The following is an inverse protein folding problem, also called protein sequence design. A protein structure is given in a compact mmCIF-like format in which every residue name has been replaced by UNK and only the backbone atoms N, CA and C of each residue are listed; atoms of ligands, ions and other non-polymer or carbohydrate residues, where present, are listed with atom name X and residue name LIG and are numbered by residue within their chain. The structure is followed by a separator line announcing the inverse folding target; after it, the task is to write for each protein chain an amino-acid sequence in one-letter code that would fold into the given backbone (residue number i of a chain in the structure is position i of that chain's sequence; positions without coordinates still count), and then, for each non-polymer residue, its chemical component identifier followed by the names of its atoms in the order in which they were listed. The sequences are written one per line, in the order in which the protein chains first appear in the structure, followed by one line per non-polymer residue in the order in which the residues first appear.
data_IF_609606120516
#
_entry.id   IF_609606120516
#
_cell.length_a   1.000
_cell.length_b   1.000
_cell.length_c   1.000
_cell.angle_alpha   90.00
_cell.angle_beta   90.00
_cell.angle_gamma   90.00
#
_symmetry.space_group_name_H-M   'P 1'
#
loop_
_entity.id
_entity.type
_entity.pdbx_description
1 polymer ?
#
# COMPACT_ATOMS: atom_id res chain seq x y z
N UNK A 1 -29.82 -18.82 33.60
CA UNK A 1 -28.47 -19.69 33.10
C UNK A 1 -27.90 -18.59 32.31
N UNK A 2 -26.69 -17.78 32.10
CA UNK A 2 -26.33 -17.07 30.80
C UNK A 2 -25.59 -17.71 30.05
N UNK A 3 -25.60 -17.90 28.93
CA UNK A 3 -25.01 -18.73 27.89
C UNK A 3 -23.58 -18.04 27.89
N UNK A 4 -22.68 -18.40 28.70
CA UNK A 4 -20.93 -17.97 28.16
C UNK A 4 -20.91 -18.65 26.62
N UNK A 5 -20.43 -17.31 26.13
CA UNK A 5 -20.19 -17.41 24.60
C UNK A 5 -18.36 -17.13 24.88
N UNK A 6 -17.86 -18.23 25.42
CA UNK A 6 -16.85 -18.40 25.01
C UNK A 6 -16.36 -19.32 23.77
N UNK A 7 -15.18 -18.20 23.55
CA UNK A 7 -14.54 -19.48 22.14
C UNK A 7 -14.59 -18.47 20.77
N UNK A 8 -15.12 -17.08 20.47
CA UNK A 8 -15.09 -16.12 19.24
C UNK A 8 -13.67 -15.60 19.29
N UNK A 9 -12.62 -16.55 18.96
CA UNK A 9 -11.37 -15.91 18.84
C UNK A 9 -11.64 -15.36 17.43
N UNK A 10 -11.63 -13.62 17.89
CA UNK A 10 -11.74 -12.73 16.56
C UNK A 10 -10.87 -13.22 15.85
N UNK A 11 -11.38 -13.75 14.80
CA UNK A 11 -10.58 -13.46 13.39
C UNK A 11 -10.46 -12.34 13.12
N UNK A 12 -9.33 -11.98 13.51
CA UNK A 12 -8.93 -10.27 12.65
C UNK A 12 -8.85 -10.43 11.18
N UNK A 13 -9.54 -9.68 10.77
CA UNK A 13 -10.02 -9.67 8.73
C UNK A 13 -8.38 -9.48 8.79
N UNK A 14 -7.74 -10.49 7.32
CA UNK A 14 -6.85 -9.73 6.99
C UNK A 14 -6.65 -8.15 6.36
N UNK A 15 -5.07 -7.58 7.21
CA UNK A 15 -5.44 -6.37 7.16
C UNK A 15 -4.99 -6.30 5.59
N UNK A 16 -6.88 -5.84 5.13
CA UNK A 16 -6.56 -5.45 3.43
C UNK A 16 -5.99 -4.02 3.24
N UNK A 17 -5.55 -3.21 3.77
CA UNK A 17 -4.94 -2.01 3.39
C UNK A 17 -3.69 -1.65 4.09
N UNK A 18 -2.81 -2.34 3.23
CA UNK A 18 -1.97 -2.35 3.59
C UNK A 18 -1.23 -1.04 3.12
N UNK A 19 -0.45 0.41 4.12
CA UNK A 19 -0.14 0.94 3.74
C UNK A 19 1.31 1.18 2.66
N UNK A 20 1.33 1.75 1.38
CA UNK A 20 2.86 1.42 0.54
C UNK A 20 4.19 2.00 1.29
N UNK A 21 5.38 1.67 1.29
CA UNK A 21 5.94 2.10 1.68
C UNK A 21 6.38 3.48 0.60
N UNK A 22 7.94 3.86 1.04
CA UNK A 22 8.06 5.31 0.06
C UNK A 22 8.77 4.71 -0.95
N UNK A 23 9.43 3.28 -1.17
CA UNK A 23 10.47 2.80 -2.45
C UNK A 23 8.44 2.45 -3.32
N UNK A 24 7.59 1.89 -2.96
CA UNK A 24 6.71 1.34 -3.28
C UNK A 24 5.57 2.59 -3.98
N UNK A 25 5.75 3.49 -3.65
CA UNK A 25 4.87 4.89 -3.60
C UNK A 25 6.11 5.45 -4.78
N UNK A 26 7.01 5.83 -4.92
CA UNK A 26 8.45 6.24 -5.88
C UNK A 26 8.27 5.75 -6.89
N UNK A 27 8.41 4.39 -6.88
CA UNK A 27 8.19 3.46 -8.35
C UNK A 27 6.80 3.49 -8.94
N UNK A 28 5.76 3.76 -8.24
CA UNK A 28 4.40 3.51 -8.90
C UNK A 28 4.36 5.36 -9.36
N UNK A 29 4.54 6.27 -8.53
CA UNK A 29 4.96 7.61 -8.96
C UNK A 29 5.26 7.61 -10.42
N UNK A 30 6.89 7.04 -10.54
CA UNK A 30 7.19 7.15 -11.46
C UNK A 30 6.57 6.34 -12.78
N UNK A 31 5.98 5.47 -12.35
CA UNK A 31 5.12 4.60 -13.94
C UNK A 31 4.16 5.24 -14.17
N UNK A 32 3.21 6.05 -12.84
CA UNK A 32 2.21 6.89 -13.51
C UNK A 32 2.34 8.00 -14.48
N UNK A 33 3.80 8.33 -14.18
CA UNK A 33 4.76 9.32 -15.06
C UNK A 33 4.82 8.99 -16.64
N UNK A 34 4.86 7.87 -16.81
CA UNK A 34 5.43 7.09 -18.03
C UNK A 34 4.62 6.17 -18.88
N UNK A 35 3.66 6.07 -18.02
CA UNK A 35 2.50 5.47 -18.45
C UNK A 35 1.04 5.89 -18.37
N UNK A 36 0.06 5.97 -19.38
CA UNK A 36 -1.39 6.65 -19.23
C UNK A 36 -1.81 5.47 -18.74
N UNK A 37 -3.16 5.85 -18.56
CA UNK A 37 -4.38 5.06 -17.94
C UNK A 37 -4.02 5.12 -16.14
N UNK A 38 -5.14 4.12 -15.67
CA UNK A 38 -5.30 3.86 -14.04
C UNK A 38 -4.25 2.82 -13.71
N UNK A 39 -4.27 2.97 -12.78
CA UNK A 39 -3.54 1.86 -11.77
C UNK A 39 -4.06 0.87 -11.47
N UNK A 40 -5.61 0.91 -11.12
CA UNK A 40 -6.18 0.00 -10.78
C UNK A 40 -7.38 -0.87 -10.99
N UNK A 41 -7.02 -0.83 -12.27
CA UNK A 41 -7.85 -1.85 -13.42
C UNK A 41 -7.29 -3.34 -13.48
N UNK A 42 -7.83 -4.49 -12.57
CA UNK A 42 -7.16 -5.74 -12.85
C UNK A 42 -6.76 -6.19 -13.47
N UNK A 43 -5.20 -6.75 -14.35
CA UNK A 43 -4.99 -7.29 -15.84
C UNK A 43 -4.25 -6.46 -16.46
N UNK A 44 -4.39 -4.60 -16.10
CA UNK A 44 -3.47 -4.19 -16.60
C UNK A 44 -1.75 -4.56 -16.48
N UNK A 45 -0.77 -3.86 -17.07
CA UNK A 45 0.27 -4.16 -17.01
C UNK A 45 0.63 -2.94 -15.46
N UNK A 46 0.24 -1.88 -15.04
CA UNK A 46 0.68 -0.99 -13.88
C UNK A 46 0.22 -2.04 -12.86
N UNK A 47 -0.93 -2.30 -12.76
CA UNK A 47 -1.61 -3.48 -11.52
C UNK A 47 -0.88 -4.82 -11.64
N UNK A 48 -0.04 -4.75 -12.83
CA UNK A 48 0.91 -6.43 -12.55
C UNK A 48 1.92 -5.96 -12.12
N UNK A 49 2.55 -4.83 -12.34
CA UNK A 49 3.77 -4.14 -11.70
C UNK A 49 3.55 -4.04 -10.05
N UNK A 50 2.24 -3.70 -9.95
CA UNK A 50 1.72 -3.30 -8.54
C UNK A 50 1.74 -4.08 -7.61
N UNK A 51 1.21 -5.54 -8.33
CA UNK A 51 1.31 -6.82 -7.45
C UNK A 51 2.79 -7.33 -7.40
N UNK A 52 3.69 -6.96 -8.01
CA UNK A 52 4.92 -7.90 -8.06
C UNK A 52 5.57 -7.15 -6.97
N UNK A 53 5.54 -5.82 -7.50
CA UNK A 53 6.04 -4.87 -6.60
C UNK A 53 6.03 -4.82 -4.58
N UNK A 54 4.64 -4.75 -4.50
CA UNK A 54 4.12 -4.87 -3.29
C UNK A 54 4.45 -6.82 -2.43
N UNK A 55 4.83 -7.69 -3.57
CA UNK A 55 5.62 -9.05 -2.81
C UNK A 55 7.04 -8.53 -2.52
N UNK A 56 7.58 -7.83 -2.93
CA UNK A 56 8.86 -8.44 -2.69
C UNK A 56 9.29 -6.80 -2.26
N UNK A 57 8.50 -5.76 -2.31
CA UNK A 57 9.10 -4.53 -1.48
C UNK A 57 8.45 -3.98 -0.46
N UNK A 58 6.68 -4.41 -0.72
CA UNK A 58 5.91 -4.63 0.75
C UNK A 58 6.09 -5.08 2.36
N UNK A 59 6.73 -5.70 2.31
CA UNK A 59 7.44 -6.06 3.89
C UNK A 59 8.72 -5.32 3.87
N UNK A 60 9.34 -4.65 3.10
CA UNK A 60 10.21 -3.91 3.97
C UNK A 60 10.04 -2.66 4.61
N UNK A 61 10.70 -3.03 5.77
CA UNK A 61 10.71 -2.10 7.13
C UNK A 61 12.18 -1.01 7.36
N UNK A 62 11.55 0.14 7.33
CA UNK A 62 12.44 0.55 8.00
C UNK A 62 12.28 2.21 7.93
N UNK A 63 12.79 3.06 9.45
CA UNK A 63 12.18 4.43 9.36
C UNK A 63 12.48 5.31 8.18
N UNK A 64 13.30 5.02 6.85
CA UNK A 64 13.38 5.83 5.63
C UNK A 64 12.36 5.07 5.10
N UNK A 65 11.68 4.01 5.26
CA UNK A 65 10.73 3.57 3.83
C UNK A 65 9.02 3.91 4.52
N UNK A 66 9.14 4.45 5.98
CA UNK A 66 7.63 5.15 6.17
C UNK A 66 7.45 6.27 5.52
N UNK A 67 6.21 6.42 5.24
CA UNK A 67 5.48 7.36 5.06
C UNK A 67 5.04 8.43 6.07
N UNK A 68 5.44 9.35 6.05
CA UNK A 68 4.93 10.75 7.06
C UNK A 68 4.95 11.66 6.41
N UNK A 69 3.88 12.19 6.49
CA UNK A 69 3.65 13.59 5.30
C UNK A 69 3.93 15.06 6.13
N UNK A 70 4.36 15.78 6.06
CA UNK A 70 4.25 17.09 6.96
C UNK A 70 3.71 17.36 7.94
N UNK A 71 4.04 17.68 8.80
CA UNK A 71 2.71 18.14 9.99
C UNK A 71 1.90 19.11 9.42
N UNK A 72 2.29 20.00 9.15
CA UNK A 72 0.70 21.09 8.42
C UNK A 72 -0.43 20.69 7.82
N UNK A 73 0.25 19.40 6.71
CA UNK A 73 -0.67 18.50 5.87
C UNK A 73 -1.59 18.22 6.71
N UNK A 74 -0.90 17.26 8.01
CA UNK A 74 -1.65 16.42 8.46
C UNK A 74 -2.93 17.12 9.38
N UNK A 75 -2.50 18.21 10.08
CA UNK A 75 -3.17 19.09 10.67
C UNK A 75 -4.44 19.70 9.77
N UNK A 76 -4.06 19.88 8.42
CA UNK A 76 -5.24 20.45 7.60
C UNK A 76 -6.21 20.00 7.45
N UNK A 77 -5.51 18.73 7.08
CA UNK A 77 -6.63 17.59 6.82
C UNK A 77 -7.55 16.89 8.41
N UNK A 78 -7.08 17.32 9.65
CA UNK A 78 -7.80 16.94 10.63
C UNK A 78 -8.81 18.31 10.81
N UNK A 79 -8.34 19.28 10.82
CA UNK A 79 -9.46 20.48 10.81
C UNK A 79 -10.16 20.12 9.72
N UNK A 80 -10.21 19.79 8.45
CA UNK A 80 -11.04 19.61 7.51
C UNK A 80 -11.97 18.64 8.22
N UNK A 81 -11.64 17.58 8.36
CA UNK A 81 -12.42 16.45 9.23
C UNK A 81 -13.13 16.24 10.30
N UNK A 82 -12.71 17.26 11.48
CA UNK A 82 -13.03 17.86 12.80
C UNK A 82 -14.86 17.78 13.09
N UNK A 83 -15.28 18.34 12.18
CA UNK A 83 -16.91 18.09 12.45
C UNK A 83 -17.45 16.63 11.59
N UNK A 84 -16.90 16.35 10.64
CA UNK A 84 -17.49 14.69 10.23
C UNK A 84 -17.06 13.33 11.37
N UNK A 85 -15.97 13.45 11.88
CA UNK A 85 -15.16 13.17 13.45
C UNK A 85 -16.09 13.03 14.21
N UNK A 86 -16.62 14.34 14.22
CA UNK A 86 -16.71 14.45 15.79
C UNK A 86 -18.50 13.66 15.22
N UNK A 87 -19.18 14.13 14.03
CA UNK A 87 -20.31 13.41 14.15
C UNK A 87 -20.75 11.59 14.22
N UNK A 88 -19.16 11.29 13.75
CA UNK A 88 -19.01 9.66 13.48
C UNK A 88 -19.03 9.68 15.06
N UNK A 89 -18.08 10.30 15.94
CA UNK A 89 -17.99 9.62 17.37
C UNK A 89 -19.19 9.89 18.18
N UNK A 90 -19.84 10.83 17.77
CA UNK A 90 -21.28 10.95 18.53
C UNK A 90 -22.56 9.32 18.28
N UNK A 91 -22.45 9.46 17.10
CA UNK A 91 -23.51 8.91 16.57
C UNK A 91 -22.89 6.93 16.99
N UNK A 92 -21.86 6.74 16.77
CA UNK A 92 -21.05 4.98 16.21
C UNK A 92 -20.43 4.97 17.91
N UNK A 93 -19.68 5.96 18.44
CA UNK A 93 -18.94 5.87 19.49
C UNK A 93 -19.07 6.78 20.64
N UNK A 94 -20.35 6.57 21.45
CA UNK A 94 -20.44 7.62 21.84
C UNK A 94 -19.88 7.97 23.55
N UNK A 95 -19.02 6.69 23.83
CA UNK A 95 -18.35 6.45 24.88
C UNK A 95 -16.91 6.80 24.68
N UNK A 96 -16.76 7.08 23.62
CA UNK A 96 -14.99 7.53 23.24
C UNK A 96 -15.04 9.22 23.16
N UNK A 97 -14.20 9.74 24.01
CA UNK A 97 -13.74 11.49 24.41
C UNK A 97 -13.16 11.93 23.21
N UNK A 98 -12.79 11.08 22.02
CA UNK A 98 -12.21 11.16 21.02
C UNK A 98 -12.40 9.83 19.96
N UNK A 99 -12.12 10.27 18.58
CA UNK A 99 -12.51 9.46 17.92
C UNK A 99 -11.27 8.70 17.11
N UNK A 100 -10.15 9.42 17.51
CA UNK A 100 -8.83 9.29 16.87
C UNK A 100 -7.66 10.09 18.08
N UNK A 101 -6.77 8.90 18.18
CA UNK A 101 -5.39 9.23 19.23
C UNK A 101 -4.81 10.88 18.53
N UNK A 102 -4.14 11.59 19.15
CA UNK A 102 -4.05 12.58 18.45
C UNK A 102 -2.40 12.33 18.40
N UNK A 103 -2.02 12.78 17.07
CA UNK A 103 -0.74 12.52 16.47
C UNK A 103 0.67 12.37 17.46
N UNK A 104 1.32 11.28 17.16
CA UNK A 104 2.65 11.30 17.82
C UNK A 104 3.62 11.96 16.59
N UNK A 105 4.31 12.81 17.92
CA UNK A 105 5.17 13.54 16.69
C UNK A 105 6.13 12.43 15.89
N UNK A 106 6.33 12.43 14.19
CA UNK A 106 7.07 12.02 13.78
C UNK A 106 7.96 13.01 13.56
N UNK A 107 9.58 12.39 12.64
CA UNK A 107 10.19 13.08 11.65
C UNK A 107 8.93 12.92 10.60
N UNK A 108 9.27 13.82 9.76
CA UNK A 108 8.58 13.78 8.43
C UNK A 108 9.49 13.50 7.43
N UNK A 109 9.19 12.33 6.53
CA UNK A 109 9.49 11.50 5.85
C UNK A 109 8.75 11.33 4.65
N UNK A 110 8.62 12.11 3.40
CA UNK A 110 7.49 11.92 2.15
C UNK A 110 8.40 11.90 1.11
N UNK A 111 9.94 11.46 1.12
CA UNK A 111 10.36 11.65 0.17
C UNK A 111 11.59 10.52 0.03
N UNK A 112 11.86 9.62 -0.78
CA UNK A 112 12.88 8.81 -0.78
C UNK A 112 14.05 8.93 -1.09
N UNK A 113 15.04 9.20 -0.07
CA UNK A 113 16.60 10.08 0.11
C UNK A 113 17.24 9.03 -0.32
N UNK A 114 17.22 8.07 0.17
CA UNK A 114 18.19 6.40 -0.28
C UNK A 114 17.70 5.52 -0.63
N UNK A 115 18.33 4.72 -1.43
CA UNK A 115 17.96 2.81 -2.05
C UNK A 115 19.01 2.39 -1.38
N UNK A 116 18.40 1.84 0.34
CA UNK A 116 19.31 0.59 0.96
C UNK A 116 19.42 -0.57 0.06
N UNK A 117 20.35 -1.67 0.63
CA UNK A 117 20.65 -2.65 -0.38
C UNK A 117 19.57 -3.61 -0.35
N UNK A 118 18.64 -3.49 0.38
CA UNK A 118 17.10 -4.24 0.75
C UNK A 118 16.42 -3.56 -0.33
N UNK A 119 16.36 -2.57 -0.60
CA UNK A 119 15.59 -1.86 -1.47
C UNK A 119 16.44 -2.35 -3.12
N UNK A 120 17.13 -2.62 -3.37
CA UNK A 120 17.73 -2.94 -4.55
C UNK A 120 17.56 -4.39 -4.57
N UNK A 121 17.62 -5.27 -3.87
CA UNK A 121 17.53 -6.45 -3.85
C UNK A 121 16.00 -6.86 -4.39
N UNK A 122 15.25 -5.89 -3.65
CA UNK A 122 13.59 -5.82 -4.05
C UNK A 122 13.32 -5.26 -5.06
N UNK A 123 13.84 -4.53 -5.73
CA UNK A 123 14.11 -4.39 -7.40
C UNK A 123 14.18 -5.15 -8.39
N UNK A 124 15.16 -5.83 -8.28
CA UNK A 124 16.28 -6.78 -8.80
C UNK A 124 15.04 -7.94 -9.04
N UNK A 125 14.70 -8.39 -7.70
CA UNK A 125 13.50 -9.34 -7.91
C UNK A 125 11.99 -9.21 -8.35
N UNK A 126 11.75 -8.08 -8.65
CA UNK A 126 10.80 -7.44 -9.41
C UNK A 126 11.07 -7.22 -10.72
N UNK A 127 11.96 -6.85 -10.80
CA UNK A 127 12.65 -6.58 -12.72
C UNK A 127 12.62 -8.65 -13.03
N UNK A 128 13.48 -9.44 -12.40
CA UNK A 128 13.34 -10.77 -12.45
C UNK A 128 11.87 -11.54 -12.84
N UNK A 129 11.52 -11.58 -11.82
CA UNK A 129 10.16 -11.89 -11.95
C UNK A 129 9.52 -11.70 -13.32
N UNK A 130 9.46 -9.90 -13.75
CA UNK A 130 8.46 -9.42 -14.75
C UNK A 130 9.31 -10.07 -16.02
N UNK A 131 10.57 -9.91 -16.01
CA UNK A 131 11.36 -10.82 -17.28
C UNK A 131 10.95 -12.23 -17.66
N UNK A 132 11.08 -12.75 -16.67
CA UNK A 132 10.86 -14.17 -16.54
C UNK A 132 8.91 -14.23 -17.16
N UNK A 133 8.17 -13.82 -16.81
CA UNK A 133 6.65 -13.53 -16.73
C UNK A 133 6.95 -13.26 -18.29
N UNK A 134 7.71 -12.42 -19.29
CA UNK A 134 7.24 -12.07 -20.66
C UNK A 134 8.22 -12.67 -21.35
N UNK A 135 9.15 -13.55 -20.99
CA UNK A 135 9.73 -14.65 -21.78
C UNK A 135 8.54 -15.64 -21.73
N UNK A 136 7.95 -16.44 -20.87
CA UNK A 136 7.19 -17.16 -20.86
C UNK A 136 6.16 -16.69 -22.10
N UNK A 137 4.83 -15.69 -21.44
CA UNK A 137 4.02 -14.74 -22.44
C UNK A 137 4.75 -15.16 -24.04
N UNK A 138 5.57 -14.89 -24.13
CA UNK A 138 6.37 -14.52 -25.69
C UNK A 138 6.59 -15.86 -25.96
N UNK A 139 7.10 -17.11 -25.49
CA UNK A 139 6.68 -18.36 -25.90
C UNK A 139 5.11 -18.85 -26.00
N UNK A 140 4.34 -18.12 -25.05
CA UNK A 140 3.20 -19.23 -25.27
C UNK A 140 2.26 -18.32 -26.75
N UNK A 141 2.79 -17.27 -26.81
CA UNK A 141 2.30 -16.51 -27.80
C UNK A 141 2.41 -16.87 -29.50
N UNK A 142 4.24 -17.48 -29.40
CA UNK A 142 5.07 -17.98 -30.69
C UNK A 142 3.88 -19.10 -30.34
N UNK A 143 3.62 -20.09 -29.80
CA UNK A 143 3.12 -21.36 -29.55
C UNK A 143 1.89 -21.33 -30.43
N UNK A 144 0.89 -20.19 -29.85
CA UNK A 144 -0.94 -20.28 -30.56
C UNK A 144 -0.40 -19.51 -31.68
N UNK A 145 0.47 -18.99 -32.48
CA UNK A 145 0.49 -18.37 -33.99
C UNK A 145 0.90 -19.82 -34.45
N UNK A 146 1.87 -20.31 -34.38
CA UNK A 146 2.23 -21.61 -34.94
C UNK A 146 1.06 -23.20 -35.01
N UNK A 147 0.54 -22.79 -34.45
CA UNK A 147 -0.81 -23.48 -34.44
C UNK A 147 -2.17 -23.56 -35.16
N UNK A 148 -2.04 -21.94 -35.12
CA UNK A 148 -3.02 -21.65 -36.43
C UNK A 148 -2.77 -21.80 -37.63
#
# INVERSE_FOLDING_TARGET
MPLVLSGMSALRPPRVNETLNLLEMEVLRVVNHLQDGPVNVPGSSKYRLFEVLHRHAGALDGPQLRFAPPGEIVQAWREWAVDGNEWVRQEFFPERQTLFAPPRAQEENYELTQLTPGCWEALGRVMAELSEENVRLRAQLQQVRAGS
#
